data_IF_553753481942
#
_entry.id   IF_553753481942
#
_cell.length_a   1.000
_cell.length_b   1.000
_cell.length_c   1.000
_cell.angle_alpha   90.00
_cell.angle_beta   90.00
_cell.angle_gamma   90.00
#
_symmetry.space_group_name_H-M   'P 1'
#
loop_
_entity.id
_entity.type
_entity.pdbx_description
1 polymer ?
#
# COMPACT_ATOMS: atom_id res chain seq x y z
N UNK A 1 -1.20 8.73 -13.65
CA UNK A 1 0.47 8.49 -13.22
C UNK A 1 1.29 9.03 -14.46
N UNK A 2 2.37 9.54 -14.06
CA UNK A 2 3.16 10.25 -14.78
C UNK A 2 4.34 9.42 -15.21
N UNK A 3 4.30 8.44 -14.57
CA UNK A 3 5.52 6.93 -14.46
C UNK A 3 5.24 5.97 -15.76
N UNK A 4 6.51 5.35 -15.97
CA UNK A 4 5.83 4.37 -17.31
C UNK A 4 5.96 3.31 -16.28
N UNK A 5 4.97 2.55 -16.79
CA UNK A 5 4.81 1.15 -15.42
C UNK A 5 5.03 -0.20 -16.29
N UNK A 6 6.22 -0.85 -15.98
CA UNK A 6 6.05 -2.09 -16.77
C UNK A 6 6.31 -3.56 -16.29
N UNK A 7 5.31 -4.31 -16.76
CA UNK A 7 5.14 -5.92 -15.92
C UNK A 7 5.70 -7.21 -16.64
N UNK A 8 6.85 -7.79 -15.64
CA UNK A 8 7.53 -8.76 -16.22
C UNK A 8 7.16 -9.91 -15.76
N UNK A 9 6.91 -10.98 -16.63
CA UNK A 9 6.26 -12.43 -15.71
C UNK A 9 7.38 -13.41 -16.80
N UNK A 10 8.30 -13.53 -16.17
CA UNK A 10 9.65 -14.23 -17.00
C UNK A 10 9.27 -15.58 -17.20
N UNK A 11 8.66 -16.37 -16.27
CA UNK A 11 8.59 -17.64 -15.98
C UNK A 11 7.24 -17.99 -17.40
N UNK A 12 6.73 -17.03 -17.45
CA UNK A 12 5.44 -17.14 -18.62
C UNK A 12 5.86 -16.51 -19.66
N UNK A 13 6.71 -15.88 -20.17
CA UNK A 13 7.13 -15.24 -21.05
C UNK A 13 6.48 -14.09 -21.61
N UNK A 14 6.01 -13.46 -20.77
CA UNK A 14 5.20 -12.17 -21.05
C UNK A 14 5.68 -10.58 -20.09
N UNK A 15 5.53 -9.80 -21.47
CA UNK A 15 5.83 -8.62 -20.70
C UNK A 15 4.76 -7.69 -21.30
N UNK A 16 4.15 -7.10 -20.90
CA UNK A 16 2.98 -5.79 -20.68
C UNK A 16 3.01 -4.06 -20.25
N UNK A 17 3.00 -3.20 -20.66
CA UNK A 17 3.01 -1.81 -20.18
C UNK A 17 2.08 -0.97 -19.95
N UNK A 18 1.77 0.40 -19.15
CA UNK A 18 1.06 0.70 -19.37
C UNK A 18 1.87 2.32 -19.17
N UNK A 19 1.75 2.86 -20.35
CA UNK A 19 2.17 4.00 -20.55
C UNK A 19 2.07 5.37 -19.97
N UNK A 20 2.49 6.23 -19.65
CA UNK A 20 2.03 7.70 -18.90
C UNK A 20 0.78 7.93 -19.07
N UNK A 21 -0.25 8.40 -18.22
CA UNK A 21 -1.38 9.25 -18.84
C UNK A 21 -2.10 7.72 -19.52
N UNK A 22 -1.95 6.96 -19.19
CA UNK A 22 -3.02 5.94 -19.74
C UNK A 22 -4.11 5.79 -18.55
N UNK A 23 -5.33 5.61 -18.70
CA UNK A 23 -6.86 5.50 -17.96
C UNK A 23 -6.25 4.32 -17.53
N UNK A 24 -6.73 3.32 -16.04
CA UNK A 24 -6.60 2.37 -15.97
C UNK A 24 -7.46 2.35 -14.93
N UNK A 25 -8.58 1.35 -14.80
CA UNK A 25 -9.80 1.39 -14.25
C UNK A 25 -9.96 0.11 -13.88
N UNK A 26 -10.41 -0.43 -12.25
CA UNK A 26 -10.63 -1.78 -11.61
C UNK A 26 -11.80 -2.04 -12.66
N UNK A 27 -12.50 -3.09 -12.67
CA UNK A 27 -13.60 -3.69 -12.92
C UNK A 27 -14.33 -3.85 -11.62
N UNK A 28 -15.37 -3.26 -11.71
CA UNK A 28 -16.58 -3.42 -11.31
C UNK A 28 -18.03 -3.47 -11.68
N UNK A 29 -19.15 -3.33 -10.50
CA UNK A 29 -20.07 -3.20 -11.24
C UNK A 29 -21.24 -2.08 -10.56
N UNK A 30 -22.08 -1.62 -11.06
CA UNK A 30 -22.83 -0.31 -10.55
C UNK A 30 -23.49 -0.62 -9.01
N UNK A 31 -23.59 -1.57 -8.70
CA UNK A 31 -24.55 -1.83 -7.75
C UNK A 31 -23.30 -2.71 -6.39
N UNK A 32 -22.38 -2.91 -6.98
CA UNK A 32 -21.01 -2.82 -5.92
C UNK A 32 -20.22 -2.34 -6.62
N UNK A 33 -19.35 -1.08 -6.31
CA UNK A 33 -18.84 -0.88 -6.58
C UNK A 33 -17.25 -1.16 -6.13
N UNK A 34 -16.16 -0.64 -6.55
CA UNK A 34 -14.61 -0.77 -6.18
C UNK A 34 -14.14 -0.22 -4.93
N UNK A 35 -13.67 -1.62 -3.51
CA UNK A 35 -13.52 -0.52 -2.77
C UNK A 35 -12.32 -1.32 -2.04
N UNK A 36 -11.34 -0.63 -1.10
CA UNK A 36 -9.97 -1.00 -1.15
C UNK A 36 -9.84 -1.11 0.14
N UNK A 37 -8.81 -2.03 0.63
CA UNK A 37 -8.62 -1.79 2.25
C UNK A 37 -8.59 -1.03 3.31
N UNK A 38 -9.10 -1.31 4.15
CA UNK A 38 -9.09 -0.29 5.54
C UNK A 38 -8.70 -1.05 6.80
N UNK A 39 -8.58 -0.05 7.78
CA UNK A 39 -7.71 -0.84 8.83
C UNK A 39 -8.48 -0.05 9.90
N UNK A 40 -8.99 -0.25 11.45
CA UNK A 40 -9.59 0.76 12.03
C UNK A 40 -8.14 0.94 13.24
N UNK A 41 -6.95 0.69 13.02
CA UNK A 41 -5.69 0.98 13.52
C UNK A 41 -5.22 2.02 12.69
N UNK A 42 -4.22 2.87 13.04
CA UNK A 42 -2.99 3.96 12.08
C UNK A 42 -2.07 2.65 12.36
N UNK A 43 -0.98 2.70 11.47
CA UNK A 43 0.74 2.44 11.94
C UNK A 43 1.53 2.91 13.28
N UNK A 44 1.37 2.16 13.94
CA UNK A 44 2.43 2.05 15.44
C UNK A 44 3.58 2.67 15.58
N UNK A 45 4.28 2.89 14.10
CA UNK A 45 5.65 3.63 13.87
C UNK A 45 5.05 5.39 14.17
N UNK A 46 4.28 5.86 12.75
CA UNK A 46 4.54 6.81 12.11
C UNK A 46 2.95 7.42 12.32
N UNK A 47 1.72 6.83 12.72
CA UNK A 47 0.60 7.21 13.52
C UNK A 47 0.18 7.30 11.67
N UNK A 48 0.38 6.99 10.64
CA UNK A 48 -0.31 7.27 9.49
C UNK A 48 -1.82 6.38 9.46
N UNK A 49 -2.46 6.96 9.11
CA UNK A 49 -3.97 6.59 8.89
C UNK A 49 -4.10 5.83 6.81
N UNK A 50 -3.32 6.29 5.89
CA UNK A 50 -3.46 6.73 4.45
C UNK A 50 -2.56 5.75 3.90
N UNK A 51 -1.69 4.70 4.51
CA UNK A 51 -1.24 3.99 4.25
C UNK A 51 -1.67 2.49 4.33
N UNK A 52 -1.22 1.33 3.33
CA UNK A 52 -1.89 -0.13 3.47
C UNK A 52 -0.87 -0.35 4.71
N UNK A 53 -0.95 -1.11 5.32
CA UNK A 53 -0.56 -1.78 6.61
C UNK A 53 -0.30 -3.26 6.74
N UNK A 54 0.72 -3.47 7.41
CA UNK A 54 1.35 -5.24 7.29
C UNK A 54 1.02 -5.21 9.34
N UNK A 55 0.40 -6.63 9.19
CA UNK A 55 -0.30 -7.24 10.40
C UNK A 55 1.51 -7.52 10.66
N UNK A 56 1.90 -7.54 12.09
CA UNK A 56 3.07 -8.21 12.90
C UNK A 56 2.44 -8.54 13.84
N UNK A 57 2.34 -10.01 14.53
CA UNK A 57 2.52 -10.49 15.41
C UNK A 57 3.36 -10.27 16.34
N UNK A 58 2.95 -10.59 17.51
CA UNK A 58 3.87 -9.82 18.70
C UNK A 58 4.07 -10.40 19.71
N UNK A 59 3.76 -11.45 20.22
CA UNK A 59 2.99 -12.62 20.66
C UNK A 59 2.70 -13.65 20.67
N UNK A 60 2.63 -14.98 21.56
CA UNK A 60 1.55 -16.27 21.77
C UNK A 60 0.43 -15.98 22.51
N UNK A 61 0.28 -14.74 22.63
CA UNK A 61 -0.67 -14.31 23.70
C UNK A 61 -2.40 -13.50 22.92
N UNK A 62 -1.76 -12.85 21.69
CA UNK A 62 -2.92 -12.40 20.93
C UNK A 62 -2.52 -10.94 20.40
N UNK A 63 -1.31 -10.50 20.94
CA UNK A 63 -0.96 -8.67 20.47
C UNK A 63 -0.38 -8.70 19.23
N UNK A 64 -0.85 -7.82 18.72
CA UNK A 64 -0.56 -7.59 17.34
C UNK A 64 -0.20 -5.94 17.14
N UNK A 65 0.38 -5.94 16.40
CA UNK A 65 1.13 -3.83 15.84
C UNK A 65 0.58 -4.51 14.43
N UNK A 66 -0.21 -3.09 13.82
CA UNK A 66 -0.02 -2.66 12.59
C UNK A 66 1.02 -1.49 12.26
N UNK A 67 1.69 -2.07 11.34
CA UNK A 67 2.34 -0.74 10.36
C UNK A 67 2.69 -0.86 8.91
N UNK A 68 2.87 0.39 8.29
CA UNK A 68 3.18 0.86 7.04
C UNK A 68 3.51 -0.28 6.65
N UNK A 69 3.62 -0.71 5.40
CA UNK A 69 4.00 -1.71 4.56
C UNK A 69 5.00 -1.24 3.66
N UNK A 70 4.85 0.29 3.22
CA UNK A 70 5.90 1.47 2.73
C UNK A 70 7.03 1.46 3.59
N UNK A 71 7.89 1.35 4.13
CA UNK A 71 8.72 1.45 4.69
C UNK A 71 9.31 2.92 4.42
N UNK A 72 9.82 3.21 3.31
CA UNK A 72 10.36 4.61 2.70
C UNK A 72 9.65 5.60 3.58
N UNK A 73 8.02 5.46 2.90
CA UNK A 73 7.33 6.55 3.50
C UNK A 73 6.94 6.33 4.69
N UNK A 74 6.89 5.67 5.67
CA UNK A 74 7.31 4.94 7.22
C UNK A 74 7.93 6.05 7.63
N UNK A 75 9.56 5.96 7.29
CA UNK A 75 10.41 6.65 7.47
C UNK A 75 10.57 8.42 7.14
N UNK A 76 10.17 9.00 6.28
CA UNK A 76 9.89 10.24 6.11
C UNK A 76 9.14 10.99 6.69
N UNK A 77 7.69 10.07 7.30
CA UNK A 77 6.22 10.47 8.23
C UNK A 77 7.19 10.76 9.89
N UNK A 78 7.91 9.76 10.32
CA UNK A 78 9.10 9.89 11.24
C UNK A 78 9.97 10.98 11.30
N UNK A 79 10.75 11.12 10.18
CA UNK A 79 11.54 12.38 10.33
C UNK A 79 10.70 13.69 10.56
N UNK A 80 9.54 13.70 10.05
CA UNK A 80 8.93 14.80 9.46
C UNK A 80 8.39 15.49 11.13
N UNK A 81 7.74 14.47 12.01
CA UNK A 81 7.38 14.48 13.24
C UNK A 81 8.62 14.44 13.94
N UNK A 82 9.59 13.82 13.85
CA UNK A 82 10.96 14.51 14.82
C UNK A 82 11.55 15.86 14.69
N UNK A 83 11.35 16.91 13.67
CA UNK A 83 11.69 17.73 13.13
C UNK A 83 10.48 18.96 13.83
N UNK A 84 9.56 18.78 14.19
CA UNK A 84 8.64 19.42 15.10
C UNK A 84 9.11 19.71 16.85
#
# INVERSE_FOLDING_TARGET
MPALQLFGAGREKRIYALPPYTRVESLDFDDHPFTVQQWDEPCALCGSRHSYLDEVVMDDQGTRMFVCSDTDFCHQQQEQQHAQ
#
